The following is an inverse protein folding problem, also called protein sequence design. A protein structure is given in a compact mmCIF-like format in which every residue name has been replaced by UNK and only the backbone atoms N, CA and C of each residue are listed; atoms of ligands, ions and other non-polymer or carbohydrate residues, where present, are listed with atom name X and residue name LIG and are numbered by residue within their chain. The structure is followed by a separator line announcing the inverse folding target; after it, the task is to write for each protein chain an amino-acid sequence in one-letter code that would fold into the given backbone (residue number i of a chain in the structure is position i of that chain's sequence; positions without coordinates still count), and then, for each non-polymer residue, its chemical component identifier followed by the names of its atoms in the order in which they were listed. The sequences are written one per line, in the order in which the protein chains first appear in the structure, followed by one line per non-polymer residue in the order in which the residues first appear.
data_IF_637807945867
#
_entry.id   IF_637807945867
#
_cell.length_a   1.000
_cell.length_b   1.000
_cell.length_c   1.000
_cell.angle_alpha   90.00
_cell.angle_beta   90.00
_cell.angle_gamma   90.00
#
_symmetry.space_group_name_H-M   'P 1'
#
loop_
_entity.id
_entity.type
_entity.pdbx_description
1 polymer ?
#
# COMPACT_ATOMS: atom_id res chain seq x y z
N UNK A 1 -13.46 -5.01 30.10
CA UNK A 1 -14.14 -4.95 29.00
C UNK A 1 -13.81 -4.41 27.54
N UNK A 2 -12.57 -4.05 27.41
CA UNK A 2 -11.41 -3.95 26.66
C UNK A 2 -11.05 -5.01 26.64
N UNK A 3 -10.12 -6.25 27.10
CA UNK A 3 -9.95 -7.26 27.38
C UNK A 3 -10.61 -8.05 26.48
N UNK A 4 -11.82 -8.13 26.48
CA UNK A 4 -12.75 -9.22 25.81
C UNK A 4 -12.83 -8.89 24.15
N UNK A 5 -12.75 -7.39 24.20
CA UNK A 5 -12.76 -6.88 22.58
C UNK A 5 -11.63 -7.28 21.96
N UNK A 6 -10.09 -6.86 22.73
CA UNK A 6 -9.26 -7.08 22.52
C UNK A 6 -8.69 -8.38 22.09
N UNK A 7 -9.10 -9.62 22.68
CA UNK A 7 -9.08 -11.29 22.45
C UNK A 7 -10.31 -11.17 21.03
N UNK A 8 -10.97 -10.62 21.02
CA UNK A 8 -11.82 -10.87 19.52
C UNK A 8 -11.25 -10.52 18.56
N UNK A 9 -10.58 -9.25 18.89
CA UNK A 9 -10.31 -8.86 17.59
C UNK A 9 -8.48 -9.17 17.19
N UNK A 10 -7.77 -9.61 18.29
CA UNK A 10 -6.95 -10.80 17.64
C UNK A 10 -7.09 -11.99 17.18
N UNK A 11 -8.22 -12.79 17.64
CA UNK A 11 -9.20 -14.11 16.53
C UNK A 11 -9.66 -13.71 15.41
N UNK A 12 -9.82 -12.54 14.96
CA UNK A 12 -10.13 -11.90 13.95
C UNK A 12 -9.17 -11.73 12.99
N UNK A 13 -7.69 -10.74 13.59
CA UNK A 13 -6.74 -11.26 13.15
C UNK A 13 -5.86 -12.60 12.75
N UNK A 14 -6.15 -13.15 13.40
CA UNK A 14 -5.84 -14.59 13.04
C UNK A 14 -6.38 -15.52 12.15
N UNK A 15 -7.73 -15.17 12.08
CA UNK A 15 -8.44 -15.69 10.79
C UNK A 15 -7.84 -15.04 9.62
N UNK A 16 -7.91 -13.68 9.56
CA UNK A 16 -7.34 -12.82 8.32
C UNK A 16 -6.06 -13.43 7.93
N UNK A 17 -4.91 -14.11 9.03
CA UNK A 17 -3.65 -14.14 8.60
C UNK A 17 -3.33 -16.16 7.70
N UNK A 18 -5.00 -16.33 8.06
CA UNK A 18 -5.37 -17.81 7.12
C UNK A 18 -5.82 -17.54 5.52
N UNK A 19 -5.91 -16.30 5.35
CA UNK A 19 -6.70 -16.17 3.64
C UNK A 19 -5.42 -16.44 2.74
N UNK A 20 -6.08 -16.87 1.56
CA UNK A 20 -5.47 -16.90 0.79
C UNK A 20 -4.56 -15.06 0.13
N UNK A 21 -5.59 -13.98 0.15
CA UNK A 21 -5.27 -12.81 -0.41
C UNK A 21 -3.38 -12.05 0.92
N UNK A 22 -4.01 -12.92 1.94
CA UNK A 22 -2.72 -12.23 2.84
C UNK A 22 -1.47 -13.25 2.70
N UNK A 23 -1.57 -14.21 2.73
CA UNK A 23 -0.59 -15.01 1.76
C UNK A 23 0.30 -15.07 0.91
N UNK A 24 -0.83 -14.47 -0.38
CA UNK A 24 -0.30 -14.03 -1.66
C UNK A 24 0.30 -12.43 -1.32
N UNK A 25 -0.53 -11.71 -0.37
CA UNK A 25 0.55 -10.24 -0.30
C UNK A 25 1.57 -10.50 0.29
N UNK A 26 1.79 -11.22 1.24
CA UNK A 26 3.49 -11.78 1.62
C UNK A 26 4.59 -12.31 0.60
N UNK A 27 3.82 -13.21 -0.20
CA UNK A 27 4.86 -13.49 -1.04
C UNK A 27 5.19 -12.33 -1.91
N UNK A 28 4.54 -11.71 -2.79
CA UNK A 28 4.77 -10.83 -3.08
C UNK A 28 5.52 -9.56 -2.67
N UNK A 29 5.29 -9.19 -1.67
CA UNK A 29 5.86 -8.19 -1.06
C UNK A 29 7.69 -8.56 -0.80
N UNK A 30 7.85 -10.25 -0.21
CA UNK A 30 9.11 -10.52 -0.58
C UNK A 30 9.72 -10.77 -1.98
N UNK A 31 8.93 -11.16 -2.83
CA UNK A 31 9.45 -10.92 -4.44
C UNK A 31 10.03 -9.65 -4.63
N UNK A 32 9.27 -8.27 -3.68
CA UNK A 32 9.30 -7.10 -4.23
C UNK A 32 10.72 -6.84 -3.87
N UNK A 33 11.07 -7.12 -2.48
CA UNK A 33 11.97 -6.88 -1.48
C UNK A 33 13.48 -7.01 -2.03
N UNK A 34 13.08 -8.17 -2.54
CA UNK A 34 14.58 -8.91 -3.39
C UNK A 34 15.01 -8.84 -5.25
N UNK A 35 13.82 -7.74 -5.45
CA UNK A 35 14.14 -7.02 -6.97
C UNK A 35 14.83 -6.19 -6.52
N UNK A 36 15.86 -6.14 -6.55
CA UNK A 36 17.65 -5.34 -6.33
C UNK A 36 16.74 -3.62 -7.09
N UNK A 37 16.53 -4.08 -8.45
CA UNK A 37 16.09 -3.15 -9.37
C UNK A 37 14.71 -2.12 -9.15
N UNK A 38 14.24 -2.78 -8.29
CA UNK A 38 12.65 -1.86 -8.32
C UNK A 38 13.20 -1.44 -6.90
N UNK A 39 14.22 -2.15 -6.11
CA UNK A 39 14.08 -1.44 -4.60
C UNK A 39 15.52 0.21 -4.77
N UNK A 40 16.04 -0.36 -5.99
CA UNK A 40 16.87 0.95 -6.34
C UNK A 40 16.29 1.83 -6.52
N UNK A 41 15.05 1.57 -7.97
CA UNK A 41 14.33 2.84 -8.64
C UNK A 41 13.27 3.49 -7.19
N UNK A 42 12.84 2.60 -6.78
CA UNK A 42 12.20 3.51 -5.14
C UNK A 42 12.70 4.18 -4.40
N UNK A 43 13.99 4.07 -4.19
CA UNK A 43 15.25 4.65 -3.54
C UNK A 43 14.77 6.02 -3.98
N UNK A 44 15.41 5.56 -5.67
CA UNK A 44 15.68 7.12 -6.34
C UNK A 44 14.40 7.84 -6.49
N UNK A 45 13.18 6.96 -6.23
CA UNK A 45 11.48 7.93 -7.02
C UNK A 45 11.39 8.86 -5.85
N UNK A 46 12.16 8.08 -3.91
CA UNK A 46 11.58 9.31 -2.86
C UNK A 46 12.26 10.19 -2.83
N UNK A 47 13.74 10.23 -3.18
CA UNK A 47 14.80 10.78 -3.28
C UNK A 47 14.18 12.15 -3.97
N UNK A 48 13.96 12.02 -5.26
CA UNK A 48 13.80 13.01 -6.19
C UNK A 48 11.51 13.69 -5.99
N UNK A 49 11.28 12.93 -5.67
CA UNK A 49 9.95 13.32 -4.57
C UNK A 49 10.03 14.74 -3.93
N UNK A 50 11.26 13.82 -2.79
CA UNK A 50 11.57 14.77 -1.66
C UNK A 50 11.94 16.60 -1.88
N UNK A 51 12.81 15.94 -2.87
CA UNK A 51 13.16 17.58 -3.67
C UNK A 51 12.28 18.11 -4.82
N UNK A 52 11.51 17.50 -5.10
CA UNK A 52 10.42 17.83 -6.37
C UNK A 52 9.44 18.89 -5.11
N UNK A 53 8.86 18.60 -3.72
CA UNK A 53 7.93 19.09 -3.10
C UNK A 53 8.81 20.44 -2.28
N UNK A 54 10.05 19.82 -2.10
CA UNK A 54 10.85 21.14 -1.43
C UNK A 54 10.66 22.37 -2.25
N UNK A 55 11.61 22.29 -3.80
CA UNK A 55 11.28 23.08 -4.71
C UNK A 55 9.82 23.94 -4.90
N UNK A 56 8.88 23.05 -4.72
CA UNK A 56 7.62 23.62 -4.57
C UNK A 56 7.12 24.35 -3.64
N UNK A 57 7.75 24.06 -2.83
CA UNK A 57 7.64 25.29 -1.21
C UNK A 57 8.26 26.39 -1.63
N UNK A 58 9.56 26.02 -2.27
CA UNK A 58 10.45 27.69 -2.49
C UNK A 58 9.47 28.48 -3.28
N UNK A 59 8.41 27.66 -4.32
CA UNK A 59 7.62 28.55 -5.08
C UNK A 59 8.85 28.57 -6.50
N UNK A 60 9.74 27.48 -6.95
CA UNK A 60 10.25 26.78 -7.81
C UNK A 60 9.62 25.44 -8.48
N UNK A 61 9.52 25.69 -9.56
CA UNK A 61 9.18 24.03 -10.42
C UNK A 61 10.09 24.40 -11.56
N UNK A 62 10.40 22.94 -11.08
CA UNK A 62 11.55 21.89 -11.59
C UNK A 62 10.90 20.90 -12.57
N UNK A 63 10.61 21.57 -14.03
CA UNK A 63 10.43 20.34 -15.25
C UNK A 63 11.19 18.70 -15.28
N UNK A 64 12.57 19.18 -15.43
CA UNK A 64 13.15 18.28 -15.73
C UNK A 64 13.50 17.06 -14.79
N UNK A 65 13.14 17.52 -13.29
CA UNK A 65 12.71 16.84 -11.56
C UNK A 65 11.71 16.07 -11.67
N UNK A 66 10.18 16.70 -12.49
CA UNK A 66 8.91 15.73 -13.12
C UNK A 66 9.04 15.01 -13.93
N UNK A 67 9.96 15.12 -15.21
CA UNK A 67 10.64 13.86 -16.02
C UNK A 67 11.20 12.94 -15.81
N UNK A 68 11.76 13.13 -14.94
CA UNK A 68 12.76 12.27 -14.35
C UNK A 68 12.27 11.19 -12.93
N UNK A 69 11.19 11.66 -12.53
CA UNK A 69 10.06 11.10 -11.54
C UNK A 69 9.44 10.45 -12.20
N UNK A 70 8.76 11.38 -13.33
CA UNK A 70 7.89 10.47 -14.25
C UNK A 70 7.96 9.01 -15.15
N UNK A 71 9.33 9.18 -15.73
CA UNK A 71 10.69 8.21 -16.27
C UNK A 71 10.50 6.87 -15.10
N UNK A 72 11.10 7.51 -13.46
CA UNK A 72 11.34 5.88 -12.69
C UNK A 72 10.04 5.23 -12.30
N UNK A 73 8.74 6.21 -12.50
CA UNK A 73 7.29 5.75 -12.21
C UNK A 73 7.22 4.93 -13.35
N UNK A 74 7.23 5.03 -14.60
CA UNK A 74 7.13 4.35 -15.73
C UNK A 74 7.92 2.81 -15.93
N UNK A 75 9.05 2.77 -15.16
CA UNK A 75 9.98 2.35 -14.99
C UNK A 75 9.59 0.97 -13.58
N UNK A 76 8.97 1.58 -12.56
CA UNK A 76 8.19 0.95 -11.73
C UNK A 76 7.48 0.16 -11.80
N UNK A 77 6.50 0.90 -12.79
CA UNK A 77 5.20 0.19 -13.07
C UNK A 77 5.39 -1.03 -14.29
N UNK A 78 6.19 -0.78 -14.91
CA UNK A 78 6.81 -1.66 -16.08
C UNK A 78 7.39 -3.17 -15.14
N UNK A 79 7.68 -3.06 -13.57
CA UNK A 79 8.51 -4.09 -13.01
C UNK A 79 7.15 -5.19 -12.38
N UNK A 80 7.74 -6.42 -12.92
CA UNK A 80 6.30 -7.54 -12.55
C UNK A 80 6.18 -7.56 -10.82
N UNK A 81 7.81 -7.52 -10.42
CA UNK A 81 7.50 -7.04 -8.67
C UNK A 81 6.85 -6.65 -8.29
N UNK A 82 6.80 -5.01 -8.65
CA UNK A 82 5.98 -3.61 -8.33
C UNK A 82 4.65 -4.24 -8.77
N UNK A 83 4.27 -4.40 -9.90
CA UNK A 83 2.87 -4.93 -10.40
C UNK A 83 1.92 -6.20 -9.75
N UNK A 84 2.62 -7.31 -9.26
CA UNK A 84 2.38 -8.01 -8.35
C UNK A 84 2.03 -8.03 -7.00
N UNK A 85 2.92 -6.94 -6.28
CA UNK A 85 2.67 -6.81 -4.81
C UNK A 85 1.47 -5.44 -4.88
N UNK A 86 1.22 -4.33 -5.94
CA UNK A 86 0.31 -3.72 -6.23
C UNK A 86 -1.33 -4.40 -6.46
N UNK A 87 -1.20 -5.14 -6.90
CA UNK A 87 -2.44 -6.14 -7.10
C UNK A 87 -2.59 -7.38 -5.86
N UNK A 88 -2.02 -7.74 -5.16
CA UNK A 88 -2.49 -8.63 -4.14
C UNK A 88 -2.14 -7.35 -3.13
N UNK A 89 -1.38 -6.75 -2.13
CA UNK A 89 -1.96 -5.29 -1.66
C UNK A 89 -3.30 -4.91 -1.95
N UNK A 90 -3.61 -4.64 -2.96
CA UNK A 90 -5.21 -4.00 -3.02
C UNK A 90 -6.65 -4.93 -3.36
N UNK A 91 -5.95 -6.54 -3.56
CA UNK A 91 -7.25 -7.63 -3.15
C UNK A 91 -7.07 -7.40 -1.70
N UNK A 92 -6.37 -8.21 -1.05
CA UNK A 92 -5.92 -7.57 0.47
C UNK A 92 -7.08 -6.50 1.00
N UNK A 93 -6.70 -5.62 0.86
CA UNK A 93 -7.48 -4.37 1.48
C UNK A 93 -8.59 -4.40 1.05
N UNK A 94 -8.94 -5.09 -0.26
CA UNK A 94 -10.52 -5.10 -0.11
C UNK A 94 -11.32 -6.33 0.37
N UNK A 95 -10.66 -7.37 1.09
CA UNK A 95 -11.23 -8.25 1.96
C UNK A 95 -11.18 -7.67 2.86
N UNK A 96 -10.12 -7.02 3.90
CA UNK A 96 -10.46 -5.91 5.15
C UNK A 96 -11.77 -4.75 4.84
N UNK A 97 -11.72 -4.28 3.81
CA UNK A 97 -12.64 -3.31 3.60
C UNK A 97 -14.02 -4.11 4.14
N UNK A 98 -14.52 -5.30 3.16
CA UNK A 98 -15.14 -6.08 3.18
C UNK A 98 -16.01 -6.00 5.07
N UNK A 99 -14.60 -6.92 5.85
CA UNK A 99 -14.39 -6.88 7.28
C UNK A 99 -15.13 -5.92 8.28
N UNK A 100 -14.27 -4.27 7.87
CA UNK A 100 -14.45 -3.28 8.25
C UNK A 100 -15.92 -3.07 8.21
N UNK A 101 -16.78 -3.19 6.97
CA UNK A 101 -18.24 -2.44 6.77
C UNK A 101 -19.04 -3.57 7.20
N UNK A 102 -18.84 -5.00 7.66
CA UNK A 102 -19.69 -5.57 8.50
C UNK A 102 -19.67 -5.01 9.66
N UNK A 103 -18.44 -4.51 10.80
CA UNK A 103 -18.07 -4.31 11.72
C UNK A 103 -19.15 -2.71 12.16
N UNK A 104 -19.15 -1.98 10.58
CA UNK A 104 -19.49 -0.64 10.61
C UNK A 104 -21.03 -0.75 10.67
N UNK A 105 -21.57 -1.17 10.09
CA UNK A 105 -22.90 -1.61 10.07
C UNK A 105 -23.52 -2.03 11.29
N UNK A 106 -22.56 -3.00 11.92
CA UNK A 106 -23.53 -2.83 13.52
C UNK A 106 -23.41 -1.70 14.07
N UNK A 107 -22.30 -0.71 14.28
CA UNK A 107 -22.22 0.35 15.25
C UNK A 107 -22.86 1.39 14.25
N UNK A 108 -23.17 0.86 13.29
CA UNK A 108 -23.60 2.58 12.30
C UNK A 108 -22.81 3.71 12.03
N UNK A 109 -21.51 2.79 11.59
CA UNK A 109 -20.18 3.90 11.69
C UNK A 109 -20.01 3.71 10.51
N UNK A 110 -19.60 4.38 9.26
CA UNK A 110 -18.64 3.95 8.26
C UNK A 110 -17.31 4.33 8.32
N UNK A 111 -16.71 3.02 8.90
CA UNK A 111 -14.98 3.04 9.04
C UNK A 111 -14.78 2.18 7.56
N UNK A 112 -14.63 1.67 6.27
CA UNK A 112 -14.24 1.27 5.29
C UNK A 112 -13.87 2.25 4.16
N UNK A 113 -15.13 3.66 4.25
CA UNK A 113 -14.53 4.74 3.20
C UNK A 113 -13.20 5.08 2.60
N UNK A 114 -12.32 5.04 3.97
CA UNK A 114 -10.47 5.15 3.41
C UNK A 114 -10.28 4.01 2.34
N UNK A 115 -10.84 3.23 2.44
CA UNK A 115 -9.96 1.77 1.15
C UNK A 115 -10.75 1.79 0.26
N UNK A 116 -12.22 2.48 0.01
CA UNK A 116 -12.68 2.38 -1.20
C UNK A 116 -12.21 3.16 -2.27
N UNK A 117 -11.16 4.12 -2.49
CA UNK A 117 -10.79 5.32 -2.89
C UNK A 117 -9.61 4.15 -4.00
#
# INVERSE_FOLDING_TARGET
MMDVLREKALALAEEITKLEEYSKFLECERALKEDEVAQRLLVDFQQKQQEFVAKQMSGEFDQDLMNEITEIQSKLSARESVVNFIDAYNRLLTTLAEVLDLIGERIKVNIAEVYRR
#
